data_IF_305596525559
#
_entry.id   IF_305596525559
#
_cell.length_a   1.000
_cell.length_b   1.000
_cell.length_c   1.000
_cell.angle_alpha   90.00
_cell.angle_beta   90.00
_cell.angle_gamma   90.00
#
_symmetry.space_group_name_H-M   'P 1'
#
loop_
_entity.id
_entity.type
_entity.pdbx_description
1 polymer ?
#
# COMPACT_ATOMS: atom_id res chain seq x y z
N UNK A 1 1.10 -30.67 -19.90
CA UNK A 1 1.77 -29.74 -20.59
C UNK A 1 1.59 -28.31 -20.03
N UNK A 2 2.23 -27.55 -20.76
CA UNK A 2 1.80 -26.06 -20.39
C UNK A 2 0.31 -25.46 -20.70
N UNK A 3 0.49 -25.82 -21.66
CA UNK A 3 -1.36 -25.32 -21.96
C UNK A 3 -2.58 -26.26 -21.44
N UNK A 4 -2.47 -27.41 -21.41
CA UNK A 4 -3.44 -28.25 -20.44
C UNK A 4 -2.93 -27.11 -18.70
N UNK A 5 -2.11 -26.60 -18.48
CA UNK A 5 -1.73 -26.26 -17.07
C UNK A 5 -2.68 -24.59 -17.44
N UNK A 6 -2.21 -24.20 -18.17
CA UNK A 6 -3.07 -22.49 -18.16
C UNK A 6 -4.23 -23.11 -18.94
N UNK A 7 -4.93 -23.84 -19.38
CA UNK A 7 -6.42 -24.16 -19.40
C UNK A 7 -6.78 -24.85 -18.44
N UNK A 8 -6.27 -25.34 -17.47
CA UNK A 8 -6.55 -25.74 -15.52
C UNK A 8 -6.87 -24.36 -15.03
N UNK A 9 -6.07 -23.40 -15.41
CA UNK A 9 -5.92 -22.32 -14.16
C UNK A 9 -6.94 -21.63 -14.27
N UNK A 10 -7.43 -21.44 -16.15
CA UNK A 10 -8.52 -20.68 -16.40
C UNK A 10 -9.89 -21.41 -15.92
N UNK A 11 -10.42 -22.83 -16.85
CA UNK A 11 -11.22 -23.56 -16.27
C UNK A 11 -11.57 -23.80 -15.15
N UNK A 12 -10.66 -24.83 -14.59
CA UNK A 12 -11.10 -25.32 -12.97
C UNK A 12 -10.59 -24.69 -12.07
N UNK A 13 -9.90 -23.51 -12.20
CA UNK A 13 -9.39 -22.71 -10.49
C UNK A 13 -9.73 -21.54 -11.12
N UNK A 14 -10.79 -21.24 -12.07
CA UNK A 14 -11.39 -19.71 -12.10
C UNK A 14 -10.05 -18.32 -12.13
N UNK A 15 -9.35 -18.69 -12.61
CA UNK A 15 -8.52 -17.43 -12.46
C UNK A 15 -8.49 -16.22 -13.29
N UNK A 16 -8.15 -15.25 -12.91
CA UNK A 16 -8.22 -13.82 -13.67
C UNK A 16 -7.04 -14.05 -14.39
N UNK A 17 -7.44 -13.79 -16.02
CA UNK A 17 -6.03 -13.46 -17.06
C UNK A 17 -4.88 -12.85 -16.66
N UNK A 18 -5.26 -11.88 -15.76
CA UNK A 18 -3.95 -11.26 -14.81
C UNK A 18 -2.81 -12.24 -13.60
N UNK A 19 -3.64 -12.91 -13.45
CA UNK A 19 -3.10 -14.01 -12.47
C UNK A 19 -2.48 -15.41 -13.23
N UNK A 20 -3.15 -15.63 -14.60
CA UNK A 20 -2.54 -16.35 -15.32
C UNK A 20 -1.24 -15.80 -16.26
N UNK A 21 -1.49 -15.02 -16.65
CA UNK A 21 -0.08 -13.87 -17.37
C UNK A 21 0.79 -14.14 -16.70
N UNK A 22 0.69 -13.42 -15.20
CA UNK A 22 1.91 -14.17 -14.12
C UNK A 22 2.39 -14.83 -13.73
N UNK A 23 1.72 -15.81 -14.00
CA UNK A 23 1.68 -17.73 -13.86
C UNK A 23 2.79 -17.71 -15.03
N UNK A 24 2.23 -17.57 -16.14
CA UNK A 24 3.07 -17.42 -17.27
C UNK A 24 4.56 -16.82 -17.91
N UNK A 25 4.47 -15.50 -16.98
CA UNK A 25 5.81 -15.18 -16.78
C UNK A 25 6.61 -15.79 -15.71
N UNK A 26 5.98 -16.17 -14.99
CA UNK A 26 6.72 -17.06 -14.21
C UNK A 26 7.95 -18.51 -14.99
N UNK A 27 6.83 -18.78 -15.36
CA UNK A 27 7.17 -19.84 -16.42
C UNK A 27 8.21 -19.56 -17.46
N UNK A 28 7.80 -18.62 -18.14
CA UNK A 28 8.86 -17.85 -18.80
C UNK A 28 10.56 -17.58 -18.12
N UNK A 29 10.46 -17.12 -16.75
CA UNK A 29 11.73 -16.88 -16.49
C UNK A 29 12.56 -18.17 -15.99
N UNK A 30 11.95 -19.12 -15.71
CA UNK A 30 12.10 -20.28 -14.93
C UNK A 30 12.59 -20.98 -15.95
N UNK A 31 12.14 -21.39 -17.47
CA UNK A 31 12.63 -21.95 -18.45
C UNK A 31 13.76 -21.23 -19.01
N UNK A 32 13.39 -19.84 -19.43
CA UNK A 32 14.73 -18.88 -19.80
C UNK A 32 15.79 -19.22 -19.06
N UNK A 33 15.98 -19.24 -17.61
CA UNK A 33 16.82 -19.63 -16.73
C UNK A 33 17.20 -21.03 -16.99
N UNK A 34 16.65 -22.51 -17.59
CA UNK A 34 17.28 -23.52 -17.92
C UNK A 34 17.99 -24.12 -19.63
N UNK A 35 17.28 -22.96 -20.07
CA UNK A 35 18.03 -23.19 -21.41
C UNK A 35 18.82 -22.01 -21.16
N UNK A 36 18.88 -20.63 -20.54
CA UNK A 36 20.28 -19.56 -20.80
C UNK A 36 21.13 -19.81 -20.19
N UNK A 37 20.66 -19.79 -19.08
CA UNK A 37 21.71 -19.79 -17.37
C UNK A 37 22.40 -21.30 -16.69
N UNK A 38 21.89 -22.24 -16.96
CA UNK A 38 22.57 -23.79 -16.73
C UNK A 38 22.61 -24.80 -17.52
N UNK A 39 21.81 -24.36 -19.26
CA UNK A 39 21.86 -25.15 -20.05
C UNK A 39 21.70 -26.54 -19.84
N UNK A 40 20.58 -26.76 -19.33
CA UNK A 40 19.48 -28.09 -18.92
C UNK A 40 18.49 -28.03 -20.13
N UNK A 41 18.45 -27.27 -20.93
CA UNK A 41 17.27 -27.50 -21.94
C UNK A 41 17.67 -27.13 -23.29
N UNK A 42 17.65 -27.64 -24.19
CA UNK A 42 18.17 -27.01 -25.98
C UNK A 42 17.19 -25.96 -25.98
N UNK A 43 15.53 -26.04 -25.25
CA UNK A 43 14.89 -25.01 -26.04
C UNK A 43 13.55 -24.39 -24.82
N UNK A 44 13.03 -23.20 -24.94
CA UNK A 44 12.23 -22.64 -24.30
C UNK A 44 10.99 -23.19 -24.74
N UNK A 45 10.29 -23.81 -23.96
CA UNK A 45 8.85 -25.25 -24.35
C UNK A 45 7.68 -23.86 -23.48
N UNK A 46 8.41 -22.45 -23.60
CA UNK A 46 7.24 -21.32 -23.37
C UNK A 46 7.65 -20.37 -24.37
N UNK A 47 8.27 -19.81 -25.16
CA UNK A 47 8.75 -19.26 -26.06
C UNK A 47 7.49 -19.10 -27.07
N UNK A 48 6.65 -19.94 -27.62
CA UNK A 48 5.75 -19.46 -28.37
C UNK A 48 4.66 -19.03 -27.95
N UNK A 49 4.22 -19.47 -26.37
CA UNK A 49 3.26 -18.88 -25.60
C UNK A 49 3.06 -17.58 -25.49
N UNK A 50 1.94 -17.02 -25.83
CA UNK A 50 1.90 -15.47 -25.74
C UNK A 50 0.66 -15.26 -24.35
N UNK A 51 0.82 -14.31 -23.62
CA UNK A 51 0.46 -13.93 -22.61
C UNK A 51 -1.25 -13.70 -22.85
N UNK A 52 -2.23 -13.90 -22.07
CA UNK A 52 -3.92 -13.59 -22.48
C UNK A 52 -3.64 -11.83 -22.62
N UNK A 53 -4.28 -10.69 -23.44
CA UNK A 53 -4.49 -9.83 -23.83
C UNK A 53 -5.20 -9.40 -22.52
N UNK A 54 -4.85 -8.30 -21.95
CA UNK A 54 -5.58 -7.64 -20.34
C UNK A 54 -5.96 -6.60 -21.00
N UNK A 55 -7.42 -6.38 -20.53
CA UNK A 55 -7.90 -5.66 -20.82
C UNK A 55 -7.27 -4.11 -19.46
N UNK A 56 -6.94 -2.96 -20.45
CA UNK A 56 -6.45 -1.77 -19.84
C UNK A 56 -7.69 -1.03 -18.78
N UNK A 57 -7.86 -1.53 -17.70
CA UNK A 57 -8.99 -0.89 -17.14
C UNK A 57 -7.97 0.23 -16.08
N UNK A 58 -8.60 1.56 -16.29
CA UNK A 58 -8.36 3.00 -15.85
C UNK A 58 -8.36 2.83 -14.27
N UNK A 59 -7.06 3.16 -14.09
CA UNK A 59 -7.06 3.07 -12.39
C UNK A 59 -7.72 3.62 -11.61
N UNK A 60 -8.51 3.00 -10.53
CA UNK A 60 -9.77 3.90 -10.08
C UNK A 60 -9.09 4.62 -8.69
N UNK A 61 -9.36 5.90 -8.80
CA UNK A 61 -8.86 6.78 -7.30
C UNK A 61 -9.88 7.64 -7.04
N UNK A 62 -10.49 7.40 -6.07
CA UNK A 62 -11.00 8.58 -5.07
C UNK A 62 -10.78 10.36 -5.51
N UNK A 63 -12.34 10.58 -5.73
CA UNK A 63 -12.14 11.90 -5.83
C UNK A 63 -12.24 13.22 -4.44
N UNK A 64 -11.63 14.19 -4.36
CA UNK A 64 -11.62 14.88 -3.35
C UNK A 64 -12.60 14.58 -2.06
N UNK A 65 -14.04 15.15 -2.67
CA UNK A 65 -15.41 14.32 -2.13
C UNK A 65 -15.06 13.18 -1.05
N UNK A 66 -14.78 12.10 -2.08
CA UNK A 66 -14.75 11.00 -1.32
C UNK A 66 -13.88 10.52 -0.39
N UNK A 67 -12.43 11.56 -0.80
CA UNK A 67 -11.68 11.14 0.16
C UNK A 67 -12.08 12.18 1.52
N UNK A 68 -13.14 13.26 1.23
CA UNK A 68 -12.94 13.82 2.74
C UNK A 68 -14.05 12.79 3.52
N UNK A 69 -14.75 12.44 3.09
CA UNK A 69 -15.79 11.15 3.57
C UNK A 69 -14.89 10.08 4.16
N UNK A 70 -13.87 9.76 3.36
CA UNK A 70 -12.85 8.43 4.03
C UNK A 70 -12.22 9.42 5.38
N UNK A 71 -11.18 10.53 5.55
CA UNK A 71 -11.43 11.21 6.39
C UNK A 71 -12.04 11.24 7.84
N UNK A 72 -13.59 11.86 7.45
CA UNK A 72 -14.50 11.84 8.15
C UNK A 72 -14.70 10.46 8.84
N UNK A 73 -14.84 9.41 8.68
CA UNK A 73 -14.95 7.99 8.94
C UNK A 73 -14.20 7.39 9.53
N UNK A 74 -13.14 7.36 9.75
CA UNK A 74 -11.78 7.42 10.49
C UNK A 74 -12.01 7.87 11.85
N UNK A 75 -12.43 9.31 11.94
CA UNK A 75 -12.91 9.74 13.09
C UNK A 75 -14.20 9.04 13.97
N UNK A 76 -14.59 8.85 12.87
CA UNK A 76 -16.24 8.62 13.78
C UNK A 76 -16.48 7.39 14.15
N UNK A 77 -15.49 6.48 13.39
CA UNK A 77 -15.79 4.76 13.59
C UNK A 77 -14.13 4.08 14.22
N UNK A 78 -13.44 4.75 14.23
CA UNK A 78 -12.10 4.06 14.80
C UNK A 78 -12.11 4.25 16.28
N UNK A 79 -11.43 3.14 16.83
CA UNK A 79 -11.46 2.97 18.52
C UNK A 79 -10.38 3.73 18.80
N UNK A 80 -9.55 4.09 17.92
CA UNK A 80 -8.45 5.48 17.97
C UNK A 80 -8.34 6.49 16.69
N UNK A 81 -9.11 6.94 16.59
CA UNK A 81 -9.11 8.13 15.60
C UNK A 81 -8.52 8.98 15.51
N UNK A 82 -7.62 9.47 16.18
CA UNK A 82 -6.46 10.07 15.91
C UNK A 82 -5.11 9.29 15.24
N UNK A 83 -5.17 8.10 15.28
CA UNK A 83 -4.40 7.29 14.70
C UNK A 83 -4.24 6.85 12.83
N UNK A 84 -5.83 6.57 13.19
CA UNK A 84 -6.69 6.18 12.06
C UNK A 84 -6.24 7.49 10.63
N UNK A 85 -6.74 8.28 11.61
CA UNK A 85 -7.08 10.02 10.54
C UNK A 85 -5.43 9.99 10.21
N UNK A 86 -4.73 10.00 10.72
CA UNK A 86 -2.90 10.52 10.46
C UNK A 86 -2.60 9.05 9.38
N UNK A 87 -2.75 8.24 9.83
CA UNK A 87 -2.28 7.39 8.59
C UNK A 87 -3.49 7.30 7.32
N UNK A 88 -4.57 7.84 7.11
CA UNK A 88 -5.33 8.42 5.52
C UNK A 88 -4.49 9.03 5.51
N UNK A 89 -4.44 10.59 5.91
CA UNK A 89 -3.97 11.59 5.49
C UNK A 89 -2.49 11.63 4.58
N UNK A 90 -1.66 11.06 5.68
CA UNK A 90 -0.52 10.72 5.25
C UNK A 90 -0.26 9.18 3.75
N UNK A 91 -1.41 8.81 3.58
CA UNK A 91 -1.26 7.76 2.50
C UNK A 91 -2.10 8.80 1.29
N UNK A 92 -3.16 9.70 1.64
CA UNK A 92 -3.53 10.88 0.61
C UNK A 92 -2.67 11.37 -0.15
N UNK A 93 -2.04 12.24 1.04
CA UNK A 93 -0.92 13.44 0.74
C UNK A 93 0.41 13.26 0.70
N UNK A 94 1.06 12.26 1.11
CA UNK A 94 2.21 11.41 0.72
C UNK A 94 2.38 10.61 -0.06
N UNK A 95 1.42 9.76 -0.57
CA UNK A 95 1.22 8.92 -1.45
C UNK A 95 2.41 7.58 -0.77
N UNK A 96 2.26 7.19 0.36
CA UNK A 96 3.01 6.10 1.04
C UNK A 96 2.77 4.74 0.48
N UNK A 97 3.86 3.76 0.20
CA UNK A 97 3.33 2.26 0.55
C UNK A 97 2.82 1.86 2.12
N UNK A 98 1.91 0.52 1.87
CA UNK A 98 1.82 0.61 3.42
C UNK A 98 2.56 -0.07 4.16
N UNK A 99 3.73 -0.74 3.63
CA UNK A 99 4.97 -1.17 4.61
C UNK A 99 5.88 -0.15 4.84
N UNK A 100 5.92 1.15 4.08
CA UNK A 100 6.48 2.43 4.25
C UNK A 100 6.12 2.89 5.45
N UNK A 101 4.28 2.74 5.47
CA UNK A 101 3.87 3.55 6.80
C UNK A 101 4.56 2.65 7.82
N UNK A 102 3.80 1.62 7.64
CA UNK A 102 4.07 0.43 9.18
C UNK A 102 5.66 0.44 9.28
N UNK A 103 6.62 0.50 8.78
CA UNK A 103 7.75 0.52 8.91
C UNK A 103 8.81 1.69 10.04
N UNK A 104 7.59 2.75 9.67
CA UNK A 104 8.37 4.23 9.82
C UNK A 104 8.61 4.39 11.73
N UNK A 105 9.58 4.88 11.93
CA UNK A 105 10.70 5.20 13.56
C UNK A 105 10.07 6.61 13.74
N UNK A 106 9.74 6.64 15.02
CA UNK A 106 9.45 7.97 15.73
C UNK A 106 10.75 9.03 14.53
N UNK A 107 12.29 8.39 14.94
CA UNK A 107 13.44 9.20 14.59
C UNK A 107 13.99 9.68 12.61
N UNK A 108 12.45 8.90 11.65
CA UNK A 108 11.93 9.51 10.84
C UNK A 108 11.53 10.42 10.46
N UNK A 109 10.94 11.27 11.55
CA UNK A 109 10.11 12.35 11.41
C UNK A 109 10.79 13.62 12.06
N UNK A 110 10.85 14.49 11.10
CA UNK A 110 11.19 15.93 11.51
C UNK A 110 9.69 17.12 11.01
N UNK A 111 9.83 17.16 12.09
CA UNK A 111 8.17 18.16 11.80
C UNK A 111 8.95 19.49 11.72
N UNK A 112 10.11 20.28 11.99
CA UNK A 112 10.67 21.09 12.21
C UNK A 112 11.20 21.56 10.44
N UNK A 113 11.82 20.97 10.03
CA UNK A 113 12.29 20.87 8.35
C UNK A 113 10.83 20.09 7.27
N UNK A 114 9.23 19.57 8.36
CA UNK A 114 8.28 19.29 7.44
C UNK A 114 8.48 18.32 6.50
N UNK A 115 9.36 17.27 7.02
CA UNK A 115 10.47 16.15 6.04
C UNK A 115 9.56 14.48 7.30
N UNK A 116 9.65 13.42 5.78
CA UNK A 116 9.53 12.11 6.64
C UNK A 116 10.65 11.37 5.64
N UNK A 117 11.34 10.66 6.79
CA UNK A 117 12.69 9.48 5.61
C UNK A 117 11.89 8.34 5.52
N UNK A 118 11.58 7.88 4.39
CA UNK A 118 11.25 6.48 4.29
C UNK A 118 12.04 5.51 3.46
N UNK A 119 11.93 4.47 3.86
CA UNK A 119 12.97 3.16 3.27
C UNK A 119 11.76 2.45 2.60
N UNK A 120 12.22 2.36 1.20
CA UNK A 120 11.87 1.31 0.13
C UNK A 120 12.26 0.08 -0.10
N UNK A 121 12.20 -0.42 -0.91
CA UNK A 121 12.43 -2.05 -1.34
C UNK A 121 13.64 -1.89 -1.35
N UNK A 122 14.48 -2.96 -1.01
CA UNK A 122 16.01 -2.58 -0.87
C UNK A 122 17.08 -1.58 -0.61
N UNK A 123 16.10 -0.80 0.72
CA UNK A 123 16.58 -0.12 2.04
C UNK A 123 16.57 1.52 1.06
N UNK A 124 16.28 1.68 -0.44
CA UNK A 124 16.28 2.97 -1.13
C UNK A 124 15.39 3.78 0.09
N UNK A 125 16.24 4.72 0.76
CA UNK A 125 15.65 6.02 1.21
C UNK A 125 15.03 7.18 0.02
N UNK A 126 14.18 7.70 0.88
CA UNK A 126 13.50 8.32 -0.37
C UNK A 126 12.75 9.65 0.95
N UNK A 127 13.01 10.73 0.52
CA UNK A 127 12.87 11.81 1.26
C UNK A 127 10.79 12.63 1.10
N UNK A 128 9.76 12.60 1.63
CA UNK A 128 8.48 12.83 1.72
C UNK A 128 8.44 14.62 2.05
N UNK A 129 8.11 15.64 1.92
CA UNK A 129 7.70 17.05 1.86
C UNK A 129 6.30 16.47 2.85
N UNK A 130 5.65 17.49 3.99
CA UNK A 130 4.61 17.46 4.71
C UNK A 130 4.40 18.72 5.00
N UNK A 131 3.02 18.69 3.95
CA UNK A 131 1.87 19.67 3.93
C UNK A 131 1.02 20.25 5.67
N UNK A 132 0.46 21.11 5.59
CA UNK A 132 0.32 21.26 6.98
C UNK A 132 -0.98 20.32 7.27
N UNK A 133 -1.57 19.81 6.72
CA UNK A 133 -2.67 18.65 7.47
C UNK A 133 -1.69 17.56 7.40
N UNK A 134 -0.60 17.61 7.21
CA UNK A 134 -0.10 16.14 7.43
C UNK A 134 0.50 16.21 8.83
N UNK A 135 1.70 17.74 8.70
CA UNK A 135 1.96 18.15 10.07
C UNK A 135 0.88 18.07 11.32
N UNK A 136 -0.18 18.54 11.30
CA UNK A 136 -1.29 18.59 11.98
C UNK A 136 -1.68 17.39 12.46
N UNK A 137 -2.42 16.55 11.30
CA UNK A 137 -2.19 14.97 12.00
C UNK A 137 -1.20 14.29 12.42
N UNK A 138 0.08 14.68 12.25
CA UNK A 138 1.05 13.58 13.12
C UNK A 138 0.85 14.19 14.72
N UNK A 139 1.14 15.65 14.18
CA UNK A 139 0.98 16.41 16.05
C UNK A 139 -0.37 15.66 16.83
N UNK A 140 -1.16 15.73 16.60
CA UNK A 140 -2.32 15.19 17.64
C UNK A 140 -2.14 13.78 17.66
N UNK A 141 -1.84 12.84 16.62
CA UNK A 141 -1.51 11.05 16.75
C UNK A 141 -0.25 11.64 17.79
N UNK A 142 0.33 12.02 17.62
CA UNK A 142 1.87 11.78 18.49
C UNK A 142 1.90 12.29 19.91
N UNK A 143 0.70 13.13 20.31
CA UNK A 143 0.58 13.58 21.38
C UNK A 143 -0.14 12.50 22.17
N UNK A 144 -1.39 11.81 21.36
CA UNK A 144 -2.14 10.91 21.93
C UNK A 144 -1.30 9.56 22.53
N UNK A 145 -0.31 9.40 21.52
CA UNK A 145 0.51 8.32 21.74
C UNK A 145 1.55 8.37 22.74
N UNK A 146 2.12 9.94 22.97
CA UNK A 146 3.03 9.86 24.03
C UNK A 146 2.70 10.01 25.16
N UNK A 147 1.37 10.27 25.53
CA UNK A 147 0.66 9.82 27.01
C UNK A 147 0.03 8.49 26.84
N UNK A 148 0.07 7.67 26.42
CA UNK A 148 -0.38 6.00 26.19
C UNK A 148 -0.03 5.80 27.45
N UNK A 149 -0.95 4.95 28.76
CA UNK A 149 -0.46 4.64 29.01
C UNK A 149 0.29 2.99 29.47
N UNK A 150 0.99 2.71 29.82
CA UNK A 150 1.96 1.49 29.25
C UNK A 150 2.38 1.21 27.80
N UNK A 151 2.44 2.26 27.58
CA UNK A 151 3.36 2.29 25.85
C UNK A 151 4.90 2.48 26.64
N UNK A 152 5.47 1.49 26.16
CA UNK A 152 7.00 0.87 26.21
C UNK A 152 7.73 2.84 25.80
N UNK A 153 8.80 3.26 26.85
CA UNK A 153 10.00 4.60 26.08
C UNK A 153 10.26 4.10 25.04
N UNK A 154 10.83 2.56 24.56
CA UNK A 154 11.71 1.92 23.87
C UNK A 154 11.12 1.97 22.89
N UNK A 155 9.57 1.98 22.41
CA UNK A 155 8.92 1.54 21.52
C UNK A 155 8.91 3.01 20.35
N UNK A 156 9.81 2.51 19.66
CA UNK A 156 10.11 3.58 18.43
C UNK A 156 8.96 3.92 17.11
N UNK A 157 8.29 2.76 17.25
CA UNK A 157 7.59 2.77 16.09
C UNK A 157 6.38 3.74 16.00
N UNK A 158 6.02 4.51 15.12
CA UNK A 158 5.13 5.83 14.84
C UNK A 158 3.61 5.14 15.33
N UNK A 159 3.50 4.18 14.45
CA UNK A 159 2.00 3.97 14.77
C UNK A 159 2.28 2.49 15.76
N UNK A 160 1.20 2.65 16.56
CA UNK A 160 1.20 1.29 17.36
C UNK A 160 -0.55 0.74 17.96
N UNK A 161 -0.69 -0.58 18.18
CA UNK A 161 -1.58 -0.85 18.46
C UNK A 161 -2.04 -0.51 19.33
N UNK A 162 -3.33 0.20 19.87
CA UNK A 162 -4.07 0.53 21.25
C UNK A 162 -4.03 -0.31 21.88
N UNK A 163 -4.23 -1.50 22.09
CA UNK A 163 -3.98 -2.82 23.23
C UNK A 163 -2.37 -3.30 23.48
N UNK A 164 -1.67 -3.55 22.30
CA UNK A 164 -0.71 -3.90 22.86
C UNK A 164 0.56 -3.35 22.90
N UNK A 165 0.38 -1.95 22.58
CA UNK A 165 1.08 -0.77 22.80
C UNK A 165 2.54 -1.09 21.04
N UNK A 166 2.32 -1.91 20.50
CA UNK A 166 3.25 -2.39 19.62
C UNK A 166 2.95 -1.72 18.36
N UNK A 167 4.20 -1.84 17.19
CA UNK A 167 4.14 -1.28 16.14
C UNK A 167 2.64 -2.46 15.12
N UNK A 168 1.84 -1.49 14.27
CA UNK A 168 0.80 -1.96 14.09
C UNK A 168 0.81 -3.12 12.63
N UNK A 169 0.36 -3.78 12.48
CA UNK A 169 0.75 -4.72 11.52
C UNK A 169 0.19 -4.33 9.89
N UNK A 170 0.96 -4.63 9.06
CA UNK A 170 0.49 -4.24 7.57
C UNK A 170 -1.14 -4.57 7.06
N UNK A 171 -1.40 -5.90 7.69
CA UNK A 171 -2.74 -6.37 8.11
C UNK A 171 -4.09 -5.91 8.59
N UNK A 172 -3.36 -4.94 9.64
CA UNK A 172 -4.22 -4.37 10.61
C UNK A 172 -4.65 -2.92 10.21
N UNK A 173 -3.75 -2.11 9.40
CA UNK A 173 -3.83 -0.57 8.79
C UNK A 173 -4.83 -1.58 7.35
N UNK A 174 -4.55 -2.11 6.73
CA UNK A 174 -5.45 -2.91 5.47
C UNK A 174 -7.11 -2.73 6.13
N UNK A 175 -7.00 -3.50 7.21
CA UNK A 175 -8.34 -3.71 7.60
C UNK A 175 -9.08 -2.32 8.17
N UNK A 176 -8.39 -1.59 8.85
CA UNK A 176 -8.89 -0.51 9.57
C UNK A 176 -8.78 0.36 8.09
N UNK A 177 -8.50 0.45 7.38
CA UNK A 177 -8.58 1.66 5.69
C UNK A 177 -9.96 0.95 4.97
N UNK A 178 -9.88 -0.58 5.09
CA UNK A 178 -11.06 -1.39 4.68
C UNK A 178 -12.46 -0.89 5.32
N UNK A 179 -12.06 -0.81 6.61
CA UNK A 179 -13.20 -0.61 7.02
C UNK A 179 -13.99 0.83 6.93
N UNK A 180 -13.01 1.80 7.28
CA UNK A 180 -12.80 3.30 7.27
C UNK A 180 -13.84 3.70 5.58
N UNK A 181 -13.09 3.00 4.70
CA UNK A 181 -13.97 2.81 3.13
C UNK A 181 -15.31 2.42 3.37
N UNK A 182 -15.57 0.94 3.80
CA UNK A 182 -16.94 0.58 4.14
C UNK A 182 -18.00 1.46 4.81
N UNK A 183 -17.67 2.12 5.39
CA UNK A 183 -18.18 3.31 6.56
C UNK A 183 -18.45 4.42 5.57
N UNK A 184 -17.77 4.46 4.77
CA UNK A 184 -17.95 5.70 4.18
C UNK A 184 -18.74 5.45 2.57
N UNK A 185 -18.97 4.44 2.48
CA UNK A 185 -19.49 3.72 1.17
C UNK A 185 -18.62 3.20 0.26
N UNK A 186 -17.22 3.63 0.01
CA UNK A 186 -16.72 3.85 -0.94
C UNK A 186 -16.22 2.20 -1.31
N UNK A 187 -16.83 1.39 -2.19
CA UNK A 187 -16.56 -0.23 -2.79
C UNK A 187 -15.76 -0.11 -3.59
N UNK A 188 -14.60 -1.20 -3.28
CA UNK A 188 -13.55 -1.60 -4.32
C UNK A 188 -12.20 -0.85 -3.87
N UNK A 189 -11.97 0.10 -3.38
CA UNK A 189 -10.96 0.49 -2.88
C UNK A 189 -9.81 -0.42 -1.97
N UNK A 190 -8.48 0.44 -1.87
CA UNK A 190 -7.48 -0.72 -1.04
C UNK A 190 -7.05 0.72 -0.46
N UNK A 191 -5.51 0.60 0.26
CA UNK A 191 -4.50 0.79 1.09
C UNK A 191 -3.41 1.48 -0.64
N UNK A 192 -3.48 0.44 -1.44
CA UNK A 192 -2.74 0.71 -2.72
C UNK A 192 -3.32 2.00 -3.46
N UNK A 193 -4.55 1.85 -3.83
CA UNK A 193 -5.40 2.59 -4.42
C UNK A 193 -6.15 4.30 -3.79
N UNK A 194 -5.07 4.22 -2.71
CA UNK A 194 -5.37 5.72 -1.98
C UNK A 194 -3.83 5.83 -2.42
N UNK A 195 -2.56 5.52 -2.79
CA UNK A 195 -1.29 5.54 -2.80
C UNK A 195 -1.31 6.34 -4.55
N UNK A 196 -2.32 5.58 -5.24
CA UNK A 196 -2.94 6.49 -6.91
C UNK A 196 -3.65 7.53 -7.06
N UNK A 197 -4.52 7.45 -5.64
CA UNK A 197 -5.41 8.94 -5.40
C UNK A 197 -4.51 10.26 -4.88
N UNK A 198 -3.41 9.63 -4.10
CA UNK A 198 -2.54 10.99 -4.10
C UNK A 198 -1.63 11.42 -5.33
N UNK A 199 -1.14 10.58 -5.93
CA UNK A 199 -0.85 11.32 -7.42
C UNK A 199 -1.67 11.12 -8.56
N UNK A 200 -2.92 10.88 -8.17
CA UNK A 200 -3.88 11.72 -9.50
C UNK A 200 -4.11 12.85 -8.75
N UNK A 201 -4.42 13.16 -8.04
CA UNK A 201 -4.79 14.55 -6.90
C UNK A 201 -3.67 15.47 -6.67
N UNK A 202 -2.26 14.89 -6.84
CA UNK A 202 -1.15 15.95 -6.89
C UNK A 202 -0.87 16.31 -8.24
N UNK A 203 -1.09 15.61 -9.76
CA UNK A 203 -1.00 15.47 -10.79
C UNK A 203 -2.22 16.77 -11.63
N UNK A 204 -3.44 16.62 -10.57
CA UNK A 204 -4.43 17.76 -11.04
C UNK A 204 -4.07 18.96 -10.50
N UNK A 205 -3.79 19.14 -9.63
CA UNK A 205 -3.50 20.55 -8.86
C UNK A 205 -2.23 21.40 -9.34
N UNK A 206 -1.05 20.69 -10.27
CA UNK A 206 -0.15 21.12 -10.56
C UNK A 206 0.91 21.04 -9.68
N UNK A 207 0.93 20.60 -8.49
CA UNK A 207 1.73 20.22 -7.94
C UNK A 207 2.75 19.31 -7.95
N UNK A 208 3.19 19.06 -9.38
CA UNK A 208 4.79 17.88 -9.45
C UNK A 208 5.13 18.36 -10.51
#
# INVERSE_FOLDING_TARGET
>A
DIYEYLYFLNRECGNKKSSTARRLASLHGFYDYLVNQVNRLDSDPTAAIKPPKQDKVLPKYLTAEQSMDLLESTQTQSDFPERDYCMVVLFLNCGMRLSELVGMDLDDIDLEQRQIRLFGKGHKERMVYLNDACVEALQLYLNKRNVMEGLSPKERAVFVTRRRKERISNRRVEQLVTGAMKAAGLKGFSTHKLRHTAATLMYQTGNV
#
